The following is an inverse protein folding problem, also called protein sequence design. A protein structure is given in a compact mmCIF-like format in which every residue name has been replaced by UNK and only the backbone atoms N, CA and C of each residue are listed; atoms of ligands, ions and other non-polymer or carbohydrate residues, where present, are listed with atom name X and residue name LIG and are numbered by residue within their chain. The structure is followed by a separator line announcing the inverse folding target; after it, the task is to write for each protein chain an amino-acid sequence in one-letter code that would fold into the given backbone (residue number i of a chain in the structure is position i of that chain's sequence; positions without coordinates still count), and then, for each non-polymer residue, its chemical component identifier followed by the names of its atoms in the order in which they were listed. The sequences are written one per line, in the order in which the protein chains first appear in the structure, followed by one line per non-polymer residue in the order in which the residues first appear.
data_IF_561005160260
#
_entry.id   IF_561005160260
#
_cell.length_a   1.000
_cell.length_b   1.000
_cell.length_c   1.000
_cell.angle_alpha   90.00
_cell.angle_beta   90.00
_cell.angle_gamma   90.00
#
_symmetry.space_group_name_H-M   'P 1'
#
loop_
_entity.id
_entity.type
_entity.pdbx_description
1 polymer ?
#
# COMPACT_ATOMS: atom_id res chain seq x y z
N UNK A 1 21.56 74.87 22.85
CA UNK A 1 19.96 74.62 22.71
C UNK A 1 19.93 73.45 21.76
N UNK A 2 20.07 72.10 21.48
CA UNK A 2 19.94 71.04 20.11
C UNK A 2 18.84 70.48 20.96
N UNK A 3 17.48 71.00 19.91
CA UNK A 3 16.45 70.18 19.88
C UNK A 3 17.17 68.75 19.38
N UNK A 4 17.14 67.23 19.68
CA UNK A 4 17.12 66.04 18.98
C UNK A 4 15.82 65.25 19.29
N UNK A 5 15.72 65.01 17.89
CA UNK A 5 14.71 64.02 17.33
C UNK A 5 13.81 62.75 18.13
N UNK A 6 12.93 62.78 17.48
CA UNK A 6 12.19 61.27 18.70
C UNK A 6 12.24 60.43 17.21
N UNK A 7 12.73 59.56 17.69
CA UNK A 7 12.63 58.16 16.43
C UNK A 7 11.69 57.11 17.07
N UNK A 8 10.32 56.95 17.12
CA UNK A 8 9.30 56.04 17.77
C UNK A 8 9.89 54.99 16.75
N UNK A 9 10.12 53.28 17.30
CA UNK A 9 10.00 52.41 16.73
C UNK A 9 8.84 51.26 17.58
N UNK A 10 7.86 51.47 16.31
CA UNK A 10 6.59 50.56 16.52
C UNK A 10 7.04 48.98 15.85
N UNK A 11 6.96 47.95 16.61
CA UNK A 11 7.47 46.91 16.99
C UNK A 11 5.90 46.17 15.42
N UNK A 12 6.74 45.79 14.28
CA UNK A 12 5.82 44.93 13.00
C UNK A 12 5.98 43.54 13.73
N UNK A 13 4.42 43.64 14.26
CA UNK A 13 3.92 42.24 14.41
C UNK A 13 3.46 41.57 12.62
N UNK A 14 4.15 40.49 12.27
CA UNK A 14 4.20 40.06 10.80
C UNK A 14 2.64 39.56 10.98
N UNK A 15 1.30 40.07 10.44
CA UNK A 15 0.09 39.18 10.15
C UNK A 15 0.82 37.93 9.12
N UNK A 16 0.40 37.23 10.22
CA UNK A 16 0.60 35.76 9.78
C UNK A 16 -0.92 35.30 8.61
N UNK A 17 -0.72 35.30 7.40
CA UNK A 17 -1.34 35.10 6.38
C UNK A 17 -2.09 33.84 6.52
N UNK A 18 -3.32 33.46 5.54
CA UNK A 18 -3.84 32.37 5.94
C UNK A 18 -3.32 31.23 4.77
N UNK A 19 -2.34 31.61 3.90
CA UNK A 19 -2.06 31.18 3.19
C UNK A 19 -0.17 30.48 3.72
N UNK A 20 0.12 31.11 5.02
CA UNK A 20 1.82 30.68 6.04
C UNK A 20 0.75 29.34 7.04
N UNK A 21 -0.58 29.39 7.51
CA UNK A 21 -0.63 28.39 8.20
C UNK A 21 -1.37 27.31 7.36
N UNK A 22 -1.90 27.54 6.24
CA UNK A 22 -1.56 26.29 5.26
C UNK A 22 -0.73 25.37 4.39
N UNK A 23 0.72 26.21 4.57
CA UNK A 23 1.74 25.79 4.30
C UNK A 23 2.22 25.32 5.25
N UNK A 24 2.58 25.60 6.70
CA UNK A 24 2.66 25.31 7.17
C UNK A 24 2.08 23.55 8.06
N UNK A 25 0.15 23.72 8.16
CA UNK A 25 -0.06 22.51 8.32
C UNK A 25 0.21 21.47 7.39
N UNK A 26 0.26 22.00 5.45
CA UNK A 26 0.51 20.61 4.98
C UNK A 26 2.10 20.04 5.14
N UNK A 27 2.87 20.83 5.36
CA UNK A 27 3.98 20.80 4.98
C UNK A 27 4.10 20.02 6.98
N UNK A 28 3.49 19.87 8.24
CA UNK A 28 3.58 19.15 9.06
C UNK A 28 2.58 17.15 8.42
N UNK A 29 1.67 17.98 7.51
CA UNK A 29 1.39 16.43 7.16
C UNK A 29 2.45 15.63 5.99
N UNK A 30 3.05 16.05 5.22
CA UNK A 30 3.70 15.69 4.38
C UNK A 30 4.94 15.06 4.89
N UNK A 31 6.18 15.98 5.96
CA UNK A 31 6.28 15.37 6.76
C UNK A 31 6.52 13.86 7.79
N UNK A 32 5.36 13.75 8.29
CA UNK A 32 4.76 12.92 8.68
C UNK A 32 4.75 11.57 7.86
N UNK A 33 4.05 11.97 6.46
CA UNK A 33 4.20 10.65 5.57
C UNK A 33 5.69 10.37 4.67
N UNK A 34 6.64 11.55 4.58
CA UNK A 34 7.97 11.17 4.38
C UNK A 34 8.77 10.64 5.66
N UNK A 35 8.56 10.83 6.46
CA UNK A 35 9.22 10.08 7.27
C UNK A 35 8.72 8.16 7.28
N UNK A 36 7.36 7.90 6.78
CA UNK A 36 7.17 6.54 6.73
C UNK A 36 7.47 5.74 5.85
N UNK A 37 7.67 7.11 4.24
CA UNK A 37 7.83 6.46 3.28
C UNK A 37 8.81 4.96 3.39
N UNK A 38 9.16 4.36 4.05
CA UNK A 38 9.89 3.16 3.72
C UNK A 38 8.37 1.83 4.24
N UNK A 39 7.78 2.55 5.11
CA UNK A 39 6.46 1.60 5.44
C UNK A 39 5.62 1.29 4.58
N UNK A 40 5.50 2.56 4.02
CA UNK A 40 4.36 2.76 2.97
C UNK A 40 4.87 2.29 1.62
N UNK A 41 6.12 1.94 1.25
CA UNK A 41 6.60 1.78 0.04
C UNK A 41 6.59 0.41 -0.70
N UNK A 42 6.35 -0.66 0.48
CA UNK A 42 6.25 -1.92 0.41
C UNK A 42 4.46 -2.67 0.28
N UNK A 43 3.97 -1.74 -0.41
CA UNK A 43 2.33 -2.06 -0.41
C UNK A 43 1.80 -2.46 -1.78
N UNK A 44 3.08 -3.12 -2.27
CA UNK A 44 2.92 -4.13 -3.36
C UNK A 44 1.67 -5.58 -3.14
N UNK A 45 0.19 -4.98 -3.71
CA UNK A 45 -0.48 -5.63 -3.72
C UNK A 45 -0.73 -7.35 -4.51
N UNK A 46 -0.94 -8.23 -4.13
CA UNK A 46 -1.19 -9.38 -4.76
C UNK A 46 -2.71 -9.69 -5.55
N UNK A 47 -3.44 -8.06 -5.19
CA UNK A 47 -4.71 -8.81 -5.42
C UNK A 47 -5.16 -8.68 -7.00
N UNK A 48 -5.64 -9.31 -7.46
CA UNK A 48 -6.02 -9.18 -9.44
C UNK A 48 -6.75 -8.10 -9.42
N UNK A 49 -7.53 -7.12 -8.65
CA UNK A 49 -7.93 -6.13 -9.01
C UNK A 49 -7.11 -4.80 -8.97
N UNK A 50 -6.56 -4.98 -8.08
CA UNK A 50 -5.72 -4.23 -8.06
C UNK A 50 -4.37 -3.83 -9.13
N UNK A 51 -4.01 -5.05 -9.96
CA UNK A 51 -3.38 -5.12 -10.59
C UNK A 51 -4.06 -4.94 -11.84
N UNK A 52 -5.25 -4.83 -12.18
CA UNK A 52 -5.67 -4.15 -13.29
C UNK A 52 -5.92 -2.53 -13.29
N UNK A 53 -6.48 -2.12 -12.21
CA UNK A 53 -6.18 -1.00 -12.14
C UNK A 53 -4.77 -0.15 -12.18
N UNK A 54 -4.03 -0.69 -11.74
CA UNK A 54 -2.41 -0.47 -12.31
C UNK A 54 -2.70 -0.30 -13.38
N UNK A 55 -2.96 -1.37 -14.56
CA UNK A 55 -2.43 -1.36 -15.45
C UNK A 55 -3.50 -0.55 -16.90
N UNK A 56 -4.56 0.02 -16.18
CA UNK A 56 -5.56 1.63 -16.12
C UNK A 56 -4.68 2.45 -16.59
N UNK A 57 -4.29 2.82 -14.98
CA UNK A 57 -3.45 3.56 -14.69
C UNK A 57 -2.23 3.82 -15.48
N UNK A 58 -1.97 2.84 -16.12
CA UNK A 58 -0.38 2.64 -16.59
C UNK A 58 -0.73 3.05 -18.66
N UNK A 59 -2.12 2.49 -18.63
CA UNK A 59 -2.33 3.00 -20.35
C UNK A 59 -3.02 4.40 -20.41
N UNK A 60 -3.57 4.81 -19.30
CA UNK A 60 -4.42 6.42 -19.27
C UNK A 60 -3.82 7.00 -17.69
N UNK A 61 -2.85 7.27 -17.79
CA UNK A 61 -2.57 8.34 -16.93
C UNK A 61 -3.13 9.04 -16.53
N UNK A 62 -3.86 10.02 -15.19
CA UNK A 62 -4.52 10.31 -15.31
C UNK A 62 -3.80 12.30 -15.49
N UNK A 63 -2.15 11.93 -15.79
CA UNK A 63 -1.20 13.28 -15.80
C UNK A 63 -1.70 13.48 -17.37
N UNK A 64 -2.36 13.00 -18.22
CA UNK A 64 -2.11 13.57 -19.28
C UNK A 64 -4.62 13.18 -19.27
N UNK A 65 -4.34 14.55 -20.22
CA UNK A 65 -5.84 14.41 -20.46
C UNK A 65 -6.80 13.54 -21.43
N UNK A 66 -7.25 12.19 -21.61
CA UNK A 66 -8.06 11.52 -22.56
C UNK A 66 -8.98 11.51 -22.61
N UNK A 67 -10.20 12.20 -21.57
CA UNK A 67 -11.73 12.47 -21.78
C UNK A 67 -11.96 12.99 -22.58
N UNK A 68 -11.29 13.78 -23.26
CA UNK A 68 -11.96 14.38 -24.31
C UNK A 68 -12.73 13.92 -25.60
N UNK A 69 -11.90 12.32 -25.83
CA UNK A 69 -12.42 11.70 -26.94
C UNK A 69 -12.52 10.77 -26.57
N UNK A 70 -12.66 9.42 -27.51
CA UNK A 70 -12.46 8.27 -27.31
C UNK A 70 -11.60 7.24 -26.92
N UNK A 71 -10.12 8.16 -27.01
CA UNK A 71 -8.82 7.67 -26.73
C UNK A 71 -9.36 7.10 -25.01
N UNK A 72 -9.82 7.56 -24.35
CA UNK A 72 -9.80 7.25 -22.86
C UNK A 72 -10.49 5.93 -23.23
N UNK A 73 -11.80 5.56 -23.65
CA UNK A 73 -12.44 4.56 -23.92
C UNK A 73 -11.65 3.07 -24.63
N UNK A 74 -10.89 3.73 -25.73
CA UNK A 74 -9.72 2.77 -26.52
C UNK A 74 -8.59 1.84 -25.49
N UNK A 75 -8.15 3.37 -24.55
CA UNK A 75 -6.85 2.66 -23.33
C UNK A 75 -7.51 1.87 -22.53
N UNK A 76 -8.88 2.18 -22.37
CA UNK A 76 -9.04 1.52 -20.51
C UNK A 76 -9.59 0.06 -21.54
N UNK A 77 -10.06 -0.07 -22.82
CA UNK A 77 -10.11 -1.36 -23.40
C UNK A 77 -9.02 -2.34 -23.83
N UNK A 78 -7.95 -1.65 -24.23
CA UNK A 78 -6.98 -2.11 -24.10
C UNK A 78 -6.24 -2.86 -23.19
N UNK A 79 -6.40 -2.14 -21.70
CA UNK A 79 -5.91 -2.86 -20.77
C UNK A 79 -6.69 -4.21 -20.37
N UNK A 80 -7.94 -3.84 -20.35
CA UNK A 80 -8.85 -5.12 -20.40
C UNK A 80 -8.45 -6.22 -21.07
N UNK A 81 -8.62 -5.54 -22.73
CA UNK A 81 -8.15 -6.78 -23.66
C UNK A 81 -6.09 -7.71 -23.45
N UNK A 82 -5.33 -6.51 -22.79
CA UNK A 82 -4.31 -6.99 -21.90
C UNK A 82 -4.45 -8.06 -21.56
N UNK A 83 -4.87 -7.52 -20.55
CA UNK A 83 -5.48 -8.78 -18.86
C UNK A 83 -6.02 -9.96 -19.13
N UNK A 84 -7.28 -10.00 -20.12
CA UNK A 84 -7.96 -11.00 -20.09
C UNK A 84 -7.22 -11.73 -21.03
N UNK A 85 -6.75 -11.25 -22.08
CA UNK A 85 -6.17 -11.96 -23.19
C UNK A 85 -4.49 -12.25 -23.66
N UNK A 86 -4.01 -11.21 -23.11
CA UNK A 86 -2.25 -10.76 -22.71
C UNK A 86 -2.21 -10.19 -23.91
N UNK A 87 -0.75 -9.75 -24.34
CA UNK A 87 -0.32 -8.89 -25.35
C UNK A 87 -0.69 -9.09 -26.96
N UNK A 88 -1.10 -10.23 -26.97
CA UNK A 88 -1.43 -10.67 -28.35
C UNK A 88 -2.39 -10.21 -29.20
N UNK A 89 -3.56 -9.64 -28.14
CA UNK A 89 -4.38 -7.95 -28.99
C UNK A 89 -4.40 -7.52 -29.89
N UNK A 90 -2.91 -6.91 -29.49
CA UNK A 90 -2.36 -6.27 -30.46
C UNK A 90 -1.77 -6.27 -32.02
N UNK A 91 -1.38 -7.94 -31.94
CA UNK A 91 -1.29 -8.29 -33.38
C UNK A 91 -3.01 -8.09 -34.44
N UNK A 92 -3.88 -8.29 -33.44
CA UNK A 92 -5.22 -8.74 -33.70
C UNK A 92 -6.16 -6.90 -34.52
N UNK A 93 -5.33 -6.35 -33.31
CA UNK A 93 -6.04 -4.68 -33.41
C UNK A 93 -5.18 -4.42 -34.85
N UNK A 94 -3.96 -4.45 -34.70
CA UNK A 94 -3.33 -3.90 -36.28
C UNK A 94 -4.07 -4.41 -37.58
N UNK A 95 -3.87 -5.96 -37.47
CA UNK A 95 -4.98 -6.68 -38.45
C UNK A 95 -6.16 -5.74 -38.87
N UNK A 96 -6.84 -6.37 -37.62
CA UNK A 96 -8.45 -5.27 -38.43
C UNK A 96 -8.65 -3.54 -38.11
N UNK A 97 -7.33 -3.13 -38.22
CA UNK A 97 -7.10 -1.85 -38.61
C UNK A 97 -6.46 -1.87 -40.09
N UNK A 98 -6.45 -2.81 -40.72
CA UNK A 98 -5.42 -2.59 -41.98
C UNK A 98 -3.89 -2.73 -41.97
N UNK A 99 -3.39 -2.64 -40.82
CA UNK A 99 -1.80 -2.69 -40.23
C UNK A 99 -1.21 -3.36 -40.14
N UNK A 100 0.26 -3.65 -40.85
CA UNK A 100 1.13 -5.19 -40.63
C UNK A 100 1.23 -5.30 -39.26
N UNK A 101 1.18 -5.87 -38.46
CA UNK A 101 1.93 -6.35 -36.97
C UNK A 101 3.25 -6.22 -37.11
N UNK A 102 4.31 -6.73 -37.73
CA UNK A 102 5.25 -6.83 -38.34
C UNK A 102 5.88 -7.66 -36.91
N UNK A 103 7.36 -7.82 -37.64
CA UNK A 103 7.86 -9.40 -37.33
C UNK A 103 8.58 -9.07 -35.26
N UNK A 104 8.56 -8.08 -35.28
CA UNK A 104 8.95 -7.46 -34.08
C UNK A 104 8.35 -7.96 -32.93
N UNK A 105 6.87 -6.91 -33.19
CA UNK A 105 5.69 -6.91 -32.28
C UNK A 105 4.80 -8.19 -31.97
N UNK A 106 4.80 -9.74 -33.21
CA UNK A 106 4.50 -10.50 -32.93
C UNK A 106 5.75 -11.32 -31.94
N UNK A 107 6.90 -11.13 -32.26
CA UNK A 107 8.09 -11.74 -31.25
C UNK A 107 8.23 -11.25 -29.81
N UNK A 108 7.75 -10.30 -29.73
CA UNK A 108 7.96 -9.29 -28.32
C UNK A 108 6.29 -9.69 -27.58
N UNK A 109 5.07 -9.69 -27.94
CA UNK A 109 3.90 -9.94 -27.30
C UNK A 109 3.87 -11.71 -27.41
N UNK A 110 4.42 -12.40 -28.16
CA UNK A 110 4.99 -14.02 -27.60
C UNK A 110 5.80 -13.91 -26.59
N UNK A 111 7.00 -13.27 -26.32
CA UNK A 111 7.55 -13.57 -25.25
C UNK A 111 6.97 -13.06 -24.02
N UNK A 112 5.95 -11.51 -23.99
CA UNK A 112 5.68 -11.25 -23.06
C UNK A 112 4.26 -12.17 -22.23
N UNK A 113 3.75 -12.75 -23.39
CA UNK A 113 2.75 -13.96 -22.96
C UNK A 113 3.15 -15.26 -22.42
N UNK A 114 4.21 -15.83 -22.82
CA UNK A 114 4.84 -16.26 -22.36
C UNK A 114 5.85 -16.39 -21.34
N UNK A 115 5.83 -14.92 -20.69
CA UNK A 115 6.15 -14.33 -19.60
C UNK A 115 5.08 -14.28 -18.33
N UNK A 116 3.80 -14.11 -18.84
CA UNK A 116 2.55 -14.00 -18.20
C UNK A 116 2.00 -15.56 -18.04
N UNK A 117 1.89 -16.43 -18.61
CA UNK A 117 1.86 -18.01 -18.41
C UNK A 117 2.97 -18.49 -17.57
N UNK A 118 3.99 -18.25 -17.43
CA UNK A 118 4.87 -19.06 -16.47
C UNK A 118 4.51 -17.87 -14.74
N UNK A 119 4.38 -17.13 -15.30
CA UNK A 119 4.13 -16.29 -13.77
C UNK A 119 2.80 -17.00 -12.81
N UNK A 120 1.64 -17.14 -14.10
CA UNK A 120 0.14 -17.65 -13.84
C UNK A 120 0.58 -18.78 -13.15
N UNK A 121 1.00 -19.62 -14.01
CA UNK A 121 1.53 -21.07 -13.08
C UNK A 121 2.09 -21.11 -11.89
N UNK A 122 3.09 -20.15 -11.56
CA UNK A 122 4.07 -20.09 -11.09
C UNK A 122 2.86 -19.74 -9.52
N UNK A 123 2.33 -18.90 -9.73
CA UNK A 123 1.31 -18.31 -8.16
C UNK A 123 -0.33 -19.16 -8.12
N UNK A 124 -0.84 -19.75 -9.40
CA UNK A 124 -1.59 -20.96 -8.94
C UNK A 124 -0.99 -21.95 -8.43
N UNK A 125 0.15 -22.31 -8.35
CA UNK A 125 0.92 -23.72 -7.61
C UNK A 125 0.54 -23.55 -6.58
N UNK A 126 0.19 -24.95 -5.70
CA UNK A 126 0.17 -25.36 -4.59
C UNK A 126 1.07 -24.71 -3.05
N UNK A 127 2.10 -24.82 -3.86
CA UNK A 127 3.50 -24.03 -3.27
C UNK A 127 3.09 -22.47 -2.84
N UNK A 128 3.24 -21.94 -4.09
CA UNK A 128 2.99 -20.57 -4.03
C UNK A 128 1.76 -20.18 -3.14
N UNK A 129 0.60 -21.00 -2.56
CA UNK A 129 -0.94 -20.70 -2.28
C UNK A 129 0.22 -20.92 -0.48
N UNK A 130 0.38 -21.98 -0.38
CA UNK A 130 1.09 -22.06 0.78
C UNK A 130 2.37 -21.20 1.68
N UNK A 131 3.50 -21.12 0.44
CA UNK A 131 4.00 -20.28 0.78
C UNK A 131 3.05 -18.69 1.16
N UNK A 132 2.35 -18.50 0.62
CA UNK A 132 1.59 -17.18 1.30
C UNK A 132 0.65 -16.78 2.35
N UNK A 133 0.36 -18.60 2.96
CA UNK A 133 -0.36 -18.65 3.81
C UNK A 133 0.66 -18.61 4.92
N UNK A 134 1.81 -19.36 4.86
CA UNK A 134 2.72 -18.69 5.63
C UNK A 134 3.29 -17.74 5.81
N UNK A 135 3.72 -16.64 4.88
CA UNK A 135 4.31 -15.32 4.96
C UNK A 135 3.46 -14.51 5.58
N UNK A 136 2.07 -14.77 5.72
CA UNK A 136 0.57 -13.93 6.63
C UNK A 136 0.52 -14.26 7.93
N UNK A 137 0.76 -15.79 8.02
CA UNK A 137 1.28 -16.05 9.60
C UNK A 137 2.42 -15.70 10.10
N UNK A 138 3.46 -15.39 9.37
CA UNK A 138 4.94 -14.86 9.80
C UNK A 138 4.92 -13.58 10.31
N UNK A 139 4.02 -12.88 9.59
CA UNK A 139 3.82 -11.50 9.43
C UNK A 139 2.59 -10.91 10.47
N UNK A 140 2.06 -11.71 10.34
CA UNK A 140 1.37 -11.57 11.78
C UNK A 140 1.85 -12.07 13.23
N UNK A 141 1.88 -13.19 13.40
CA UNK A 141 3.11 -13.37 14.22
C UNK A 141 4.06 -12.52 15.02
N UNK A 142 4.54 -11.89 14.06
CA UNK A 142 6.01 -10.60 14.19
C UNK A 142 4.78 -9.41 14.54
N UNK A 143 3.89 -9.12 14.23
CA UNK A 143 3.05 -8.49 14.22
C UNK A 143 3.12 -8.39 16.00
N UNK A 144 2.66 -9.17 16.17
CA UNK A 144 1.37 -9.85 17.91
C UNK A 144 3.40 -9.82 18.59
N UNK A 145 4.00 -10.26 18.17
CA UNK A 145 5.23 -10.70 19.21
C UNK A 145 5.99 -8.89 19.08
N UNK A 146 5.87 -8.33 18.19
CA UNK A 146 6.34 -6.38 18.23
C UNK A 146 5.11 -5.87 19.10
N UNK A 147 4.51 -6.21 19.42
CA UNK A 147 3.05 -5.37 20.15
C UNK A 147 3.22 -5.88 21.65
N UNK A 148 3.57 -7.17 21.79
CA UNK A 148 3.68 -7.96 23.41
C UNK A 148 5.28 -7.20 23.35
N UNK A 149 6.01 -7.11 23.02
CA UNK A 149 7.13 -6.74 23.25
C UNK A 149 7.19 -5.03 23.63
N UNK A 150 6.64 -3.99 22.94
CA UNK A 150 6.98 -2.64 22.82
C UNK A 150 5.89 -2.28 23.38
N UNK A 151 4.41 -3.09 23.54
CA UNK A 151 3.12 -2.40 24.05
C UNK A 151 2.24 -1.17 23.19
N UNK A 152 2.06 -0.37 23.53
CA UNK A 152 1.49 0.96 22.86
C UNK A 152 2.12 1.50 21.82
N UNK A 153 3.10 1.25 22.10
CA UNK A 153 4.51 1.47 20.77
C UNK A 153 3.78 1.18 19.29
N UNK A 154 3.41 -0.13 18.97
CA UNK A 154 2.88 -0.51 17.77
C UNK A 154 1.35 -1.46 17.75
N UNK A 155 0.78 -0.58 18.24
CA UNK A 155 -0.70 -0.39 17.95
C UNK A 155 -1.11 -0.19 16.74
N UNK A 156 -1.84 -0.65 16.00
CA UNK A 156 -1.83 -0.28 14.65
C UNK A 156 -2.32 1.15 14.43
N UNK A 157 -1.84 2.14 13.57
CA UNK A 157 -1.80 3.53 13.63
C UNK A 157 -1.79 4.32 14.61
N UNK A 158 -1.10 4.03 15.46
CA UNK A 158 -0.09 4.57 16.33
C UNK A 158 0.32 5.78 16.33
N UNK A 159 1.52 5.09 14.71
CA UNK A 159 2.28 6.68 14.53
C UNK A 159 1.75 7.64 13.66
N UNK A 160 0.17 7.50 13.52
CA UNK A 160 -0.57 8.52 12.95
C UNK A 160 -1.60 9.02 14.15
N UNK A 161 -1.84 8.25 15.33
CA UNK A 161 -2.63 9.23 15.92
C UNK A 161 -1.97 9.97 17.32
N UNK A 162 -0.63 10.38 17.36
CA UNK A 162 0.03 10.97 18.62
C UNK A 162 0.82 12.56 17.96
N UNK A 163 -0.11 13.42 18.67
CA UNK A 163 0.63 14.71 18.69
C UNK A 163 1.97 14.81 19.45
N UNK A 164 3.06 15.32 18.44
CA UNK A 164 4.52 15.46 19.03
C UNK A 164 4.20 15.78 20.35
N UNK A 165 3.25 16.37 21.42
CA UNK A 165 3.29 17.33 22.99
C UNK A 165 2.93 15.99 23.65
N UNK A 166 2.30 14.59 22.93
CA UNK A 166 1.89 13.65 23.92
C UNK A 166 2.78 12.35 23.92
N UNK A 167 4.00 12.44 22.55
CA UNK A 167 5.17 11.35 22.74
C UNK A 167 6.01 11.48 23.91
N UNK A 168 6.63 12.88 24.39
CA UNK A 168 7.00 12.81 25.57
C UNK A 168 6.70 12.62 26.80
N UNK A 169 5.64 13.19 27.11
CA UNK A 169 4.76 12.46 28.16
C UNK A 169 4.96 10.71 28.74
N UNK A 170 4.87 10.26 27.61
CA UNK A 170 4.06 8.91 27.57
C UNK A 170 5.94 8.34 27.77
N UNK A 171 7.36 8.86 27.69
CA UNK A 171 8.45 8.56 27.71
C UNK A 171 9.16 8.47 29.06
N UNK A 172 8.72 9.91 29.72
CA UNK A 172 8.45 9.43 31.35
C UNK A 172 8.62 8.72 32.44
N UNK A 173 8.05 7.69 31.65
CA UNK A 173 7.15 6.70 32.87
C UNK A 173 7.51 5.05 32.39
N UNK A 174 8.44 4.58 32.43
CA UNK A 174 9.14 3.40 32.17
C UNK A 174 9.01 2.62 33.60
N UNK A 175 7.72 1.92 33.42
CA UNK A 175 7.66 0.80 34.97
C UNK A 175 8.58 -0.27 34.88
N UNK A 176 9.44 -0.59 35.99
CA UNK A 176 10.67 -1.26 36.31
C UNK A 176 9.86 -2.98 35.64
N UNK A 177 10.86 -3.13 35.29
CA UNK A 177 10.21 -4.59 35.07
C UNK A 177 10.39 -5.32 36.02
N UNK A 178 9.98 -6.63 36.15
CA UNK A 178 10.23 -7.56 37.00
C UNK A 178 11.26 -8.80 36.56
N UNK A 179 12.17 -9.10 37.17
CA UNK A 179 13.26 -9.95 36.55
C UNK A 179 12.22 -11.79 36.06
N UNK A 180 12.93 -11.61 34.82
CA UNK A 180 12.49 -13.22 33.86
C UNK A 180 13.10 -14.29 34.57
N UNK A 181 11.97 -15.10 35.67
CA UNK A 181 12.35 -16.18 35.87
C UNK A 181 11.18 -16.97 34.75
N UNK A 182 12.12 -17.71 34.25
CA UNK A 182 11.69 -18.45 32.94
C UNK A 182 10.20 -19.35 33.58
N UNK A 183 9.20 -18.80 33.17
CA UNK A 183 8.09 -19.41 33.14
C UNK A 183 7.87 -20.43 32.00
N UNK A 184 8.28 -21.68 32.25
CA UNK A 184 7.71 -23.02 32.01
C UNK A 184 5.86 -23.29 31.94
N UNK A 185 4.91 -22.89 30.49
CA UNK A 185 3.84 -22.84 30.45
C UNK A 185 3.47 -24.81 30.56
N UNK A 186 2.60 -24.84 31.28
CA UNK A 186 2.27 -26.47 31.62
C UNK A 186 1.29 -26.69 30.57
N UNK A 187 1.10 -27.63 29.36
CA UNK A 187 0.39 -27.69 28.64
C UNK A 187 -1.04 -28.04 29.05
N UNK A 188 -2.38 -27.47 29.14
CA UNK A 188 -3.60 -27.70 29.54
C UNK A 188 -3.88 -29.44 28.33
N UNK A 189 -4.35 -30.13 29.33
CA UNK A 189 -4.97 -31.09 28.44
C UNK A 189 -6.48 -30.48 28.77
N UNK A 190 -6.50 -30.95 26.97
CA UNK A 190 -7.63 -30.84 26.01
C UNK A 190 -8.64 -31.73 26.46
N UNK A 191 -9.70 -30.86 27.51
CA UNK A 191 -10.68 -31.94 27.05
C UNK A 191 -11.76 -32.53 25.45
N UNK A 192 -11.22 -33.67 25.52
CA UNK A 192 -12.28 -34.31 23.81
C UNK A 192 -13.89 -34.35 24.41
N UNK A 193 -14.57 -33.37 23.87
CA UNK A 193 -15.55 -33.28 23.35
C UNK A 193 -15.68 -33.48 22.12
N UNK A 194 -16.35 -34.35 21.94
CA UNK A 194 -17.31 -34.46 19.94
C UNK A 194 -17.47 -33.49 19.01
N UNK A 195 -16.73 -31.90 19.05
CA UNK A 195 -17.27 -31.07 18.77
C UNK A 195 -16.25 -31.22 17.13
N UNK A 196 -17.00 -31.31 16.42
CA UNK A 196 -17.26 -31.49 14.89
C UNK A 196 -16.69 -30.00 14.47
N UNK A 197 -15.30 -29.39 14.15
CA UNK A 197 -14.64 -27.80 14.25
C UNK A 197 -15.09 -28.08 12.44
N UNK A 198 -16.42 -26.78 12.16
CA UNK A 198 -16.71 -26.59 11.07
C UNK A 198 -16.59 -25.13 10.83
N UNK A 199 -14.92 -25.10 10.12
CA UNK A 199 -14.79 -23.47 9.65
C UNK A 199 -15.08 -23.51 8.32
N UNK A 200 -16.30 -22.79 8.44
CA UNK A 200 -16.34 -21.96 6.91
C UNK A 200 -15.19 -20.62 6.84
N UNK A 201 -14.74 -20.78 5.83
CA UNK A 201 -13.97 -19.75 5.68
C UNK A 201 -14.76 -18.82 4.51
N UNK A 202 -15.30 -17.25 5.72
CA UNK A 202 -16.36 -16.59 4.66
C UNK A 202 -15.42 -15.46 3.99
N UNK A 203 -13.97 -15.47 3.63
CA UNK A 203 -13.36 -14.35 2.40
C UNK A 203 -14.32 -15.10 1.53
N UNK A 204 -15.09 -13.95 0.60
CA UNK A 204 -15.09 -14.12 -0.76
C UNK A 204 -14.09 -13.83 -1.77
N UNK A 205 -13.49 -14.92 -1.84
CA UNK A 205 -12.91 -15.33 -3.08
C UNK A 205 -14.08 -15.70 -4.39
N UNK A 206 -13.98 -14.59 -4.95
CA UNK A 206 -15.08 -14.28 -6.23
C UNK A 206 -15.34 -15.76 -6.97
N UNK A 207 -16.52 -16.30 -6.54
CA UNK A 207 -16.97 -17.36 -7.40
C UNK A 207 -17.30 -16.83 -8.95
N UNK A 208 -16.25 -16.75 -9.99
CA UNK A 208 -16.47 -16.54 -11.16
C UNK A 208 -16.94 -18.01 -11.75
N UNK A 209 -18.22 -18.06 -12.51
CA UNK A 209 -18.76 -19.26 -13.24
C UNK A 209 -17.89 -19.22 -14.30
#
# INVERSE_FOLDING_TARGET
MSLATVDGKRGEQGEVTIGEMLKESLYEVFSKYAGNAGKLSNLGSSNGNENLNQMIAKKAPKSQHYSGSDSLSFRVAAAIAQKNEGHGFIIEVNKASCLSPGKRTTTRAGYLDRKRARQQTRQSSRQAKLDRLRLKEDRQSSLVLSELHEGTTYETSVDFAVSPEKQEELIAQIPSTPSTSSRKLKPVAAQVSDSTLIVADLETTGFCK
#
